data_IF_210756153357
#
_entry.id   IF_210756153357
#
_cell.length_a   1.000
_cell.length_b   1.000
_cell.length_c   1.000
_cell.angle_alpha   90.00
_cell.angle_beta   90.00
_cell.angle_gamma   90.00
#
_symmetry.space_group_name_H-M   'P 1'
#
loop_
_entity.id
_entity.type
_entity.pdbx_description
1 polymer ?
#
# COMPACT_ATOMS: atom_id res chain seq x y z
N UNK A 1 27.43 35.82 -23.21
CA UNK A 1 27.07 35.18 -22.10
C UNK A 1 27.49 35.27 -20.79
N UNK A 2 26.47 36.04 -20.24
CA UNK A 2 26.89 36.48 -18.71
C UNK A 2 27.14 35.38 -17.50
N UNK A 3 27.73 36.18 -17.09
CA UNK A 3 28.19 34.56 -16.00
C UNK A 3 26.72 34.60 -15.23
N UNK A 4 25.57 35.20 -15.26
CA UNK A 4 24.48 35.20 -14.91
C UNK A 4 23.55 34.37 -15.52
N UNK A 5 23.65 34.28 -16.67
CA UNK A 5 23.40 33.13 -17.22
C UNK A 5 23.28 31.84 -17.16
N UNK A 6 24.49 31.34 -16.90
CA UNK A 6 25.33 30.43 -16.48
C UNK A 6 24.64 29.59 -15.42
N UNK A 7 24.64 30.76 -13.91
CA UNK A 7 23.69 29.82 -12.83
C UNK A 7 22.45 29.93 -12.86
N UNK A 8 21.74 30.36 -13.85
CA UNK A 8 20.38 30.26 -13.99
C UNK A 8 19.84 29.11 -14.76
N UNK A 9 21.01 28.80 -16.08
CA UNK A 9 21.04 26.99 -16.35
C UNK A 9 21.61 26.17 -15.19
N UNK A 10 22.56 26.58 -14.67
CA UNK A 10 22.98 25.36 -13.86
C UNK A 10 21.81 25.62 -12.66
N UNK A 11 20.96 26.34 -12.45
CA UNK A 11 19.93 25.62 -11.25
C UNK A 11 18.81 25.38 -11.81
N UNK A 12 18.35 25.48 -12.70
CA UNK A 12 17.85 24.87 -13.69
C UNK A 12 17.68 23.28 -14.10
N UNK A 13 19.13 23.33 -14.57
CA UNK A 13 19.33 21.84 -14.41
C UNK A 13 19.47 20.78 -13.22
N UNK A 14 19.98 21.50 -11.99
CA UNK A 14 19.77 21.11 -11.03
C UNK A 14 18.59 20.53 -10.30
N UNK A 15 17.77 21.69 -10.57
CA UNK A 15 16.27 21.35 -10.53
C UNK A 15 15.48 20.28 -10.76
N UNK A 16 15.58 20.46 -12.73
CA UNK A 16 15.18 19.52 -13.33
C UNK A 16 15.56 17.77 -13.27
N UNK A 17 17.11 17.91 -12.82
CA UNK A 17 17.64 17.12 -12.17
C UNK A 17 16.82 16.46 -10.93
N UNK A 18 16.53 17.02 -9.92
CA UNK A 18 16.00 16.72 -8.27
C UNK A 18 14.79 16.56 -8.75
N UNK A 19 14.15 16.78 -9.43
CA UNK A 19 12.73 16.97 -10.07
C UNK A 19 12.67 15.33 -10.72
N UNK A 20 13.39 15.16 -11.45
CA UNK A 20 13.61 13.41 -12.16
C UNK A 20 14.18 12.42 -11.35
N UNK A 21 14.63 12.93 -10.46
CA UNK A 21 14.88 11.40 -9.59
C UNK A 21 13.61 11.77 -8.30
N UNK A 22 13.09 12.43 -7.87
CA UNK A 22 11.98 12.36 -7.30
C UNK A 22 10.83 11.89 -8.03
N UNK A 23 10.62 12.02 -8.97
CA UNK A 23 9.64 11.36 -9.86
C UNK A 23 10.21 9.95 -9.99
N UNK A 24 11.33 9.56 -10.45
CA UNK A 24 11.74 8.22 -9.90
C UNK A 24 11.44 7.12 -9.04
N UNK A 25 11.67 7.76 -8.02
CA UNK A 25 11.67 7.37 -6.83
C UNK A 25 10.06 7.11 -6.19
N UNK A 26 9.06 7.87 -6.74
CA UNK A 26 7.66 7.90 -7.17
C UNK A 26 7.17 6.68 -7.78
N UNK A 27 8.19 6.68 -9.08
CA UNK A 27 7.56 5.49 -9.60
C UNK A 27 7.59 4.31 -9.11
N UNK A 28 9.25 4.35 -8.74
CA UNK A 28 9.50 2.57 -7.99
C UNK A 28 8.91 2.55 -6.52
N UNK A 29 8.37 3.57 -6.03
CA UNK A 29 7.87 3.64 -4.81
C UNK A 29 5.99 2.24 -5.45
N UNK A 30 5.00 3.08 -6.34
CA UNK A 30 4.68 2.69 -6.56
C UNK A 30 4.22 1.38 -7.23
N UNK A 31 5.22 0.89 -7.72
CA UNK A 31 5.69 -0.36 -8.72
C UNK A 31 5.82 -1.34 -7.59
N UNK A 32 6.82 -0.84 -6.16
CA UNK A 32 7.11 -1.69 -4.99
C UNK A 32 5.94 -1.89 -4.36
N UNK A 33 4.44 -0.77 -4.68
CA UNK A 33 3.64 -1.15 -3.42
C UNK A 33 2.44 -2.15 -4.63
N UNK A 34 2.17 -1.88 -5.16
CA UNK A 34 1.59 -2.66 -6.00
C UNK A 34 2.02 -4.17 -6.35
N UNK A 35 3.58 -4.12 -6.45
CA UNK A 35 3.74 -5.52 -6.40
C UNK A 35 3.52 -6.34 -4.87
N UNK A 36 3.67 -5.29 -3.91
CA UNK A 36 3.00 -6.10 -2.75
C UNK A 36 1.42 -6.45 -2.16
N UNK A 37 0.89 -5.93 -3.09
CA UNK A 37 -0.63 -5.85 -2.82
C UNK A 37 -1.43 -7.18 -4.03
N UNK A 38 -0.40 -7.71 -4.48
CA UNK A 38 -0.27 -9.17 -5.25
C UNK A 38 -0.79 -9.66 -4.09
N UNK A 39 -1.78 -10.84 -4.77
CA UNK A 39 -2.80 -11.84 -4.04
C UNK A 39 -2.90 -11.12 -2.71
N UNK A 40 -3.00 -10.30 -2.32
CA UNK A 40 -3.74 -9.63 -1.51
C UNK A 40 -5.20 -9.42 -1.13
N UNK A 41 -6.01 -9.32 -0.42
CA UNK A 41 -7.34 -8.88 -0.11
C UNK A 41 -7.01 -7.27 0.02
N UNK A 42 -7.41 -6.29 -0.52
CA UNK A 42 -7.10 -5.01 -0.26
C UNK A 42 -8.47 -3.94 0.09
N UNK A 43 -7.83 -3.52 1.39
CA UNK A 43 -9.48 -2.64 2.30
C UNK A 43 -9.02 -0.94 2.47
N UNK A 44 -9.76 0.14 1.94
CA UNK A 44 -9.36 0.74 1.90
C UNK A 44 -10.37 1.91 2.92
N UNK A 45 -9.88 2.43 3.32
CA UNK A 45 -11.26 3.23 4.17
C UNK A 45 -11.33 4.71 3.39
N UNK A 46 -13.04 5.13 4.19
CA UNK A 46 -13.65 6.41 3.31
C UNK A 46 -12.57 7.46 3.05
N UNK A 47 -12.06 7.83 4.38
CA UNK A 47 -11.07 8.89 4.82
C UNK A 47 -9.76 9.01 3.96
N UNK A 48 -9.01 8.16 3.07
CA UNK A 48 -8.37 8.01 1.86
C UNK A 48 -9.00 8.26 0.79
N UNK A 49 -10.33 7.48 0.12
CA UNK A 49 -10.93 8.24 -0.87
C UNK A 49 -11.56 9.57 -0.69
N UNK A 50 -12.11 10.00 0.53
CA UNK A 50 -12.35 11.92 0.48
C UNK A 50 -11.04 12.73 0.98
N UNK A 51 -9.93 11.73 0.79
CA UNK A 51 -8.73 13.12 1.37
C UNK A 51 -8.20 14.16 0.68
N UNK A 52 -8.04 15.22 0.72
CA UNK A 52 -8.15 16.47 0.20
C UNK A 52 -6.85 15.79 -1.06
N UNK A 53 -7.37 16.48 -2.50
CA UNK A 53 -6.59 15.89 -3.50
C UNK A 53 -4.97 16.24 -3.33
N UNK A 54 -4.06 14.88 -3.23
CA UNK A 54 -3.11 14.99 -3.15
C UNK A 54 -2.37 14.03 -4.42
N UNK A 55 -1.36 14.99 -4.90
CA UNK A 55 -0.55 14.14 -6.15
C UNK A 55 -0.53 12.62 -5.95
N UNK A 56 -0.42 11.88 -4.43
CA UNK A 56 0.37 10.98 -4.10
C UNK A 56 -1.23 9.94 -4.05
N UNK A 57 -2.52 10.23 -3.75
CA UNK A 57 -4.10 9.34 -3.42
C UNK A 57 -4.37 9.48 -4.91
N UNK A 58 -4.04 11.28 -5.64
CA UNK A 58 -4.74 10.49 -7.39
C UNK A 58 -3.77 9.22 -8.29
N UNK A 59 -2.09 9.42 -8.12
CA UNK A 59 -1.35 8.76 -8.57
C UNK A 59 -2.21 6.94 -7.73
N UNK A 60 -2.06 6.99 -6.71
CA UNK A 60 -2.71 5.63 -6.39
C UNK A 60 -3.82 4.98 -7.23
N UNK A 61 -4.68 5.43 -7.16
CA UNK A 61 -6.10 4.94 -7.74
C UNK A 61 -6.13 5.35 -9.02
N UNK A 62 -5.05 6.40 -9.81
CA UNK A 62 -4.87 5.87 -11.27
C UNK A 62 -3.85 4.71 -11.71
N UNK A 63 -3.10 4.70 -10.94
CA UNK A 63 -1.97 3.48 -11.97
C UNK A 63 -2.45 1.80 -10.79
N UNK A 64 -3.61 1.70 -9.89
CA UNK A 64 -3.87 0.56 -9.51
C UNK A 64 -4.57 0.21 -10.57
N UNK A 65 -5.21 0.94 -11.59
CA UNK A 65 -5.96 0.37 -13.07
C UNK A 65 -5.25 -0.28 -13.78
N UNK A 66 -3.67 -0.39 -13.84
CA UNK A 66 -2.98 -1.05 -14.57
C UNK A 66 -2.48 -2.18 -14.12
N UNK A 67 -3.07 -2.77 -12.91
CA UNK A 67 -2.60 -3.88 -12.19
C UNK A 67 -4.06 -5.27 -11.94
N UNK A 68 -4.61 -5.78 -12.75
CA UNK A 68 -5.59 -5.83 -13.16
C UNK A 68 -5.75 -7.45 -12.11
N UNK A 69 -4.62 -7.76 -11.21
CA UNK A 69 -5.04 -8.63 -10.40
C UNK A 69 -5.17 -8.05 -9.07
N UNK A 70 -5.07 -6.46 -9.12
CA UNK A 70 -5.39 -5.88 -7.33
C UNK A 70 -7.16 -5.69 -7.68
N UNK A 71 -7.82 -5.70 -6.47
CA UNK A 71 -8.95 -5.23 -6.69
C UNK A 71 -9.19 -4.95 -4.50
N UNK A 72 -9.68 -3.42 -4.69
CA UNK A 72 -10.00 -2.73 -3.51
C UNK A 72 -11.36 -3.93 -3.52
N UNK A 73 -11.68 -4.15 -2.00
CA UNK A 73 -12.65 -4.44 -0.99
C UNK A 73 -13.45 -3.31 -0.23
N UNK A 74 -14.66 -3.12 -0.58
CA UNK A 74 -15.49 -1.84 -0.05
C UNK A 74 -16.86 -2.62 0.52
N UNK A 75 -17.27 -2.28 1.75
CA UNK A 75 -17.90 -2.56 2.11
C UNK A 75 -19.35 -1.54 1.78
N UNK A 76 -20.36 -2.10 1.81
CA UNK A 76 -21.50 -1.20 0.90
C UNK A 76 -21.98 -0.54 2.13
N UNK A 77 -21.75 -0.14 3.00
CA UNK A 77 -21.78 0.48 4.43
C UNK A 77 -21.12 1.92 4.19
N UNK A 78 -20.21 1.86 4.09
CA UNK A 78 -19.27 2.65 3.46
C UNK A 78 -19.26 3.36 2.12
N UNK A 79 -19.88 2.51 1.06
CA UNK A 79 -20.24 3.48 0.02
C UNK A 79 -22.01 3.88 -0.32
N UNK A 80 -22.47 3.67 0.80
CA UNK A 80 -23.83 4.39 1.55
C UNK A 80 -23.35 5.26 2.56
N UNK A 81 -21.76 5.56 3.29
CA UNK A 81 -21.68 7.06 4.13
C UNK A 81 -21.08 7.82 3.13
N UNK A 82 -20.42 7.27 1.82
CA UNK A 82 -19.75 8.07 0.94
C UNK A 82 -20.56 9.10 -0.23
N UNK A 83 -22.03 8.36 -0.24
CA UNK A 83 -22.89 8.61 -0.90
C UNK A 83 -23.78 9.50 -0.60
N UNK A 84 -24.15 9.42 1.06
CA UNK A 84 -25.10 10.39 2.01
C UNK A 84 -24.44 11.73 2.05
N UNK A 85 -22.92 12.32 2.36
CA UNK A 85 -21.88 12.64 2.28
C UNK A 85 -22.44 13.39 1.19
N UNK A 86 -22.11 13.03 0.00
CA UNK A 86 -22.26 13.59 -1.37
C UNK A 86 -23.50 14.68 -1.79
N UNK A 87 -24.45 14.16 -0.60
CA UNK A 87 -25.79 14.64 -1.18
C UNK A 87 -25.92 15.57 0.32
N UNK A 88 -24.97 15.90 1.31
CA UNK A 88 -24.89 16.92 1.90
C UNK A 88 -25.05 18.20 1.79
N UNK A 89 -25.53 19.13 2.40
CA UNK A 89 -25.93 20.44 2.50
C UNK A 89 -24.96 21.41 2.79
N UNK A 90 -23.54 20.76 3.75
CA UNK A 90 -22.42 20.99 4.29
C UNK A 90 -21.36 21.02 2.86
N UNK A 91 -21.24 22.03 2.13
CA UNK A 91 -20.32 21.86 1.11
C UNK A 91 -18.88 21.54 1.42
N UNK A 92 -18.27 21.71 2.35
CA UNK A 92 -16.84 21.49 3.15
C UNK A 92 -16.97 19.59 3.08
N UNK A 93 -17.92 19.28 3.85
CA UNK A 93 -17.77 17.28 3.34
C UNK A 93 -18.28 16.62 2.04
N UNK A 94 -19.59 17.64 1.12
CA UNK A 94 -19.79 16.98 0.08
C UNK A 94 -19.36 17.11 -1.23
N UNK A 95 -18.07 18.31 -0.93
CA UNK A 95 -17.38 18.35 -2.18
C UNK A 95 -16.28 17.50 -1.97
N UNK A 96 -15.42 16.66 -1.05
CA UNK A 96 -14.71 15.30 -0.89
C UNK A 96 -15.48 14.27 -1.18
N UNK A 97 -16.49 14.22 -0.62
CA UNK A 97 -17.52 13.27 -1.12
C UNK A 97 -17.74 12.86 -2.88
N UNK A 98 -18.04 13.73 -2.93
CA UNK A 98 -18.59 14.04 -4.53
C UNK A 98 -16.75 13.54 -5.60
N UNK A 99 -15.83 13.94 -5.13
CA UNK A 99 -14.55 13.44 -5.38
C UNK A 99 -14.47 11.80 -5.28
N UNK A 100 -14.62 11.31 -4.37
CA UNK A 100 -14.74 10.08 -3.62
C UNK A 100 -15.30 9.02 -4.78
N UNK A 101 -16.82 9.58 -4.99
CA UNK A 101 -17.64 9.15 -5.89
C UNK A 101 -17.04 8.84 -7.15
N UNK A 102 -16.21 9.53 -7.92
CA UNK A 102 -15.71 9.65 -8.88
C UNK A 102 -14.62 8.50 -9.15
N UNK A 103 -14.24 8.78 -7.94
CA UNK A 103 -12.81 7.57 -7.95
C UNK A 103 -13.89 6.40 -7.97
N UNK A 104 -14.71 5.59 -6.86
CA UNK A 104 -15.17 4.85 -6.95
C UNK A 104 -15.86 4.70 -8.08
N UNK A 105 -16.66 5.06 -9.13
CA UNK A 105 -17.39 4.68 -9.99
C UNK A 105 -16.21 4.67 -11.59
N UNK A 106 -15.14 5.57 -11.57
CA UNK A 106 -14.01 4.78 -12.06
C UNK A 106 -13.41 3.88 -11.58
N UNK A 107 -13.35 2.78 -10.97
CA UNK A 107 -12.45 1.59 -10.28
C UNK A 107 -13.63 0.16 -10.06
N UNK A 108 -14.84 0.92 -10.16
CA UNK A 108 -15.72 -0.30 -10.61
C UNK A 108 -16.04 -0.25 -11.94
N UNK A 109 -16.09 0.55 -12.99
CA UNK A 109 -16.18 0.24 -14.44
C UNK A 109 -15.02 -0.23 -14.90
N UNK A 110 -13.83 -0.13 -14.10
CA UNK A 110 -12.18 -0.68 -14.65
C UNK A 110 -12.41 -1.99 -13.31
N UNK A 111 -13.28 -2.38 -12.93
CA UNK A 111 -13.21 -3.85 -12.23
C UNK A 111 -12.39 -3.97 -11.09
N UNK A 112 -11.87 -2.81 -10.49
CA UNK A 112 -10.73 -2.74 -9.35
C UNK A 112 -11.50 -2.76 -7.93
N UNK A 113 -12.52 -2.32 -8.07
CA UNK A 113 -13.46 -2.43 -6.86
C UNK A 113 -14.37 -3.28 -6.69
N UNK A 114 -14.60 -4.06 -5.70
CA UNK A 114 -16.01 -4.77 -5.64
C UNK A 114 -16.96 -4.61 -4.16
N UNK A 115 -17.56 -4.07 -4.04
CA UNK A 115 -18.81 -3.70 -3.40
C UNK A 115 -19.84 -4.97 -2.35
N UNK A 116 -19.16 -5.06 -1.30
CA UNK A 116 -19.82 -6.43 -0.66
C UNK A 116 -20.67 -6.15 0.24
N UNK A 117 -21.73 -6.83 0.25
CA UNK A 117 -22.58 -6.77 1.04
C UNK A 117 -22.39 -8.53 2.56
N UNK A 118 -22.56 -7.99 3.62
CA UNK A 118 -22.78 -8.60 4.48
C UNK A 118 -23.99 -9.71 4.19
N UNK A 119 -24.17 -10.82 3.96
CA UNK A 119 -25.32 -11.37 3.85
C UNK A 119 -25.92 -12.07 5.07
N UNK A 120 -25.46 -11.54 6.10
CA UNK A 120 -25.88 -12.23 7.04
C UNK A 120 -26.62 -11.24 7.94
N UNK A 121 -26.98 -9.82 7.53
CA UNK A 121 -26.87 -8.62 8.14
C UNK A 121 -28.47 -8.33 7.89
N UNK A 122 -30.06 -8.17 8.74
CA UNK A 122 -31.18 -7.60 8.02
C UNK A 122 -30.67 -6.18 8.04
N UNK A 123 -31.00 -5.64 6.55
CA UNK A 123 -31.02 -3.66 6.34
C UNK A 123 -31.81 -2.87 6.99
N UNK A 124 -31.17 -3.06 8.94
CA UNK A 124 -31.59 -1.99 9.79
C UNK A 124 -30.81 -2.28 10.82
N UNK A 125 -29.82 -1.43 10.96
CA UNK A 125 -29.25 0.09 11.38
C UNK A 125 -28.64 0.94 10.37
N UNK A 126 -28.66 2.26 10.81
CA UNK A 126 -27.14 3.04 10.45
C UNK A 126 -25.85 2.05 10.96
N UNK A 127 -25.24 1.14 9.86
CA UNK A 127 -24.55 -0.08 10.17
C UNK A 127 -23.06 0.77 9.86
N UNK A 128 -21.71 1.94 10.64
CA UNK A 128 -20.98 2.24 10.63
C UNK A 128 -19.87 1.00 9.87
N UNK A 129 -19.24 2.09 8.73
CA UNK A 129 -18.21 1.08 8.00
C UNK A 129 -17.35 0.49 9.17
N UNK A 130 -17.10 0.96 10.11
CA UNK A 130 -15.75 0.36 10.83
C UNK A 130 -16.23 -0.61 11.42
N UNK A 131 -17.24 -0.63 11.62
CA UNK A 131 -17.45 -2.48 12.65
C UNK A 131 -17.59 -3.46 11.22
N UNK A 132 -17.95 -2.90 9.80
CA UNK A 132 -18.43 -4.25 8.92
C UNK A 132 -16.67 -4.19 8.69
N UNK A 133 -15.82 -3.23 8.43
CA UNK A 133 -14.57 -3.54 8.01
C UNK A 133 -13.83 -4.71 8.65
N UNK A 134 -13.72 -4.37 10.28
CA UNK A 134 -13.49 -5.11 11.38
C UNK A 134 -13.82 -6.98 11.03
N UNK A 135 -15.11 -6.79 10.60
CA UNK A 135 -16.13 -8.44 10.79
C UNK A 135 -15.28 -9.17 9.44
N UNK A 136 -15.52 -8.32 8.01
CA UNK A 136 -14.92 -8.51 7.01
C UNK A 136 -13.51 -8.86 6.87
N UNK A 137 -12.38 -8.09 7.84
CA UNK A 137 -11.09 -8.77 7.67
C UNK A 137 -11.17 -9.74 8.26
N UNK A 138 -11.45 -10.02 9.57
CA UNK A 138 -11.22 -11.02 10.12
C UNK A 138 -12.21 -12.45 9.92
N UNK A 139 -13.11 -12.34 9.18
CA UNK A 139 -13.16 -13.31 8.18
C UNK A 139 -12.31 -13.69 7.18
N UNK A 140 -11.75 -13.26 6.50
CA UNK A 140 -10.95 -13.47 5.22
C UNK A 140 -9.21 -14.01 6.01
N UNK A 141 -8.94 -13.37 7.22
CA UNK A 141 -7.95 -13.73 7.95
C UNK A 141 -8.14 -15.39 8.91
N UNK A 142 -9.62 -15.71 9.21
CA UNK A 142 -10.34 -17.18 9.59
C UNK A 142 -9.69 -18.06 8.18
N UNK A 143 -10.12 -17.40 7.23
CA UNK A 143 -9.95 -18.43 5.86
C UNK A 143 -8.24 -17.96 5.38
N UNK A 144 -7.52 -18.06 6.51
CA UNK A 144 -6.07 -17.71 6.10
C UNK A 144 -5.54 -16.52 4.87
N UNK A 145 -6.54 -15.94 4.14
CA UNK A 145 -5.73 -15.05 3.51
C UNK A 145 -5.25 -13.66 3.70
N UNK A 146 -4.36 -13.19 2.84
CA UNK A 146 -3.39 -11.88 3.33
C UNK A 146 -4.83 -11.21 2.85
N UNK A 147 -4.10 -10.19 4.03
CA UNK A 147 -5.09 -8.85 4.41
C UNK A 147 -4.28 -7.59 4.29
N UNK A 148 -4.37 -6.62 3.09
CA UNK A 148 -3.64 -5.10 3.57
C UNK A 148 -5.07 -3.96 3.58
N UNK A 149 -4.70 -3.60 4.94
CA UNK A 149 -5.89 -2.62 4.84
C UNK A 149 -5.11 -1.36 5.36
N UNK A 150 -5.77 0.21 4.26
CA UNK A 150 -5.54 1.00 4.24
C UNK A 150 -6.05 2.31 5.49
N UNK A 151 -5.88 2.67 6.30
CA UNK A 151 -6.69 3.75 7.16
C UNK A 151 -5.64 4.36 8.04
N UNK A 152 -6.26 5.96 7.88
CA UNK A 152 -5.62 6.81 8.79
C UNK A 152 -6.11 6.89 10.46
N UNK A 153 -7.41 5.71 10.57
CA UNK A 153 -7.39 5.95 11.63
C UNK A 153 -7.08 5.14 12.99
N UNK A 154 -6.42 6.01 13.78
CA UNK A 154 -5.69 4.95 15.12
C UNK A 154 -6.46 4.08 15.50
N UNK A 155 -7.82 4.82 16.14
CA UNK A 155 -8.78 3.74 17.00
C UNK A 155 -9.07 2.56 16.23
N UNK A 156 -9.43 2.71 15.11
CA UNK A 156 -9.81 1.63 14.12
C UNK A 156 -8.74 0.76 14.11
N UNK A 157 -7.27 0.93 13.59
CA UNK A 157 -6.16 0.51 14.15
C UNK A 157 -6.22 -0.44 15.33
N UNK A 158 -6.47 0.35 16.21
CA UNK A 158 -6.21 -0.70 17.22
C UNK A 158 -7.29 -1.39 17.49
N UNK A 159 -8.80 -1.29 17.35
CA UNK A 159 -9.87 -2.15 17.27
C UNK A 159 -9.64 -3.26 16.70
N UNK A 160 -9.10 -3.13 15.60
CA UNK A 160 -9.05 -4.36 14.59
C UNK A 160 -7.52 -5.07 14.83
N UNK A 161 -6.50 -4.52 15.68
CA UNK A 161 -5.35 -5.53 16.35
C UNK A 161 -5.73 -6.09 17.69
N UNK A 162 -6.53 -5.34 18.17
CA UNK A 162 -7.24 -6.10 19.68
C UNK A 162 -8.02 -7.40 19.16
N UNK A 163 -8.93 -7.39 18.33
CA UNK A 163 -9.92 -8.13 17.99
C UNK A 163 -8.81 -9.50 17.14
N UNK A 164 -7.94 -9.11 16.52
CA UNK A 164 -7.11 -10.31 16.04
C UNK A 164 -6.40 -10.51 16.68
N UNK A 165 -6.32 -10.07 17.76
CA UNK A 165 -5.29 -11.11 18.94
C UNK A 165 -6.26 -11.89 19.67
N UNK A 166 -7.19 -11.00 19.88
CA UNK A 166 -8.73 -11.87 21.20
C UNK A 166 -9.02 -12.85 20.59
N UNK A 167 -9.06 -12.90 19.03
CA UNK A 167 -9.63 -14.15 18.10
C UNK A 167 -8.39 -15.13 17.57
N UNK A 168 -7.56 -14.81 18.20
CA UNK A 168 -6.04 -15.94 17.77
C UNK A 168 -5.23 -15.93 16.61
N UNK A 169 -5.79 -15.08 15.82
CA UNK A 169 -6.00 -14.97 14.42
C UNK A 169 -4.46 -14.60 13.58
N UNK A 170 -3.85 -15.40 12.46
CA UNK A 170 -2.44 -15.22 12.49
C UNK A 170 -2.33 -13.63 11.77
N UNK A 171 -1.79 -12.70 12.73
CA UNK A 171 -1.24 -11.25 12.59
C UNK A 171 -0.42 -11.33 11.08
N UNK A 172 0.43 -11.93 11.04
CA UNK A 172 1.15 -12.37 9.28
C UNK A 172 0.59 -12.07 8.47
N UNK A 173 -0.56 -12.61 8.83
CA UNK A 173 -1.73 -12.18 6.87
C UNK A 173 -2.04 -10.73 6.92
N UNK A 174 -1.54 -10.15 7.95
CA UNK A 174 -2.63 -8.60 8.09
C UNK A 174 -1.59 -7.39 8.21
N UNK A 175 -1.74 -7.21 7.37
CA UNK A 175 -1.22 -5.22 6.87
C UNK A 175 -1.65 -4.02 7.24
N UNK A 176 -1.57 -3.68 8.16
CA UNK A 176 -2.27 -2.50 8.18
C UNK A 176 -1.40 -0.88 8.08
N UNK A 177 -1.85 -0.18 7.31
CA UNK A 177 -0.70 1.21 7.44
C UNK A 177 -1.85 2.83 6.95
N UNK A 178 -1.10 3.64 7.16
CA UNK A 178 -1.17 4.82 6.63
C UNK A 178 -0.95 5.00 5.44
N UNK A 179 -1.66 5.62 4.60
CA UNK A 179 -1.36 6.22 2.92
C UNK A 179 -0.21 6.96 3.22
N UNK A 180 -0.74 8.39 3.98
CA UNK A 180 0.11 9.13 4.60
C UNK A 180 1.84 8.96 4.61
N UNK A 181 1.86 7.99 5.80
CA UNK A 181 3.12 7.47 6.32
C UNK A 181 3.94 6.84 5.19
N UNK A 182 3.32 5.47 4.64
CA UNK A 182 3.70 4.56 3.45
C UNK A 182 4.32 6.02 1.89
N UNK A 183 3.37 7.28 1.99
CA UNK A 183 4.01 7.99 0.73
C UNK A 183 5.09 9.16 1.43
N UNK A 184 5.34 9.40 2.69
CA UNK A 184 5.99 9.99 2.48
C UNK A 184 7.42 9.38 3.02
N UNK A 185 7.55 8.03 3.63
CA UNK A 185 8.54 7.30 3.68
C UNK A 185 8.56 7.08 2.09
N UNK A 186 8.99 6.97 1.34
CA UNK A 186 8.53 6.74 0.04
C UNK A 186 10.20 6.20 -0.75
N UNK A 187 11.31 7.44 -0.36
CA UNK A 187 12.16 7.34 -0.54
C UNK A 187 13.18 6.56 0.57
N UNK A 188 12.93 6.18 1.51
CA UNK A 188 13.31 5.31 2.88
C UNK A 188 13.39 3.40 1.52
N UNK A 189 11.68 3.83 1.75
CA UNK A 189 11.44 2.10 1.27
C UNK A 189 12.21 1.48 -0.28
N UNK A 190 12.30 2.57 -0.88
CA UNK A 190 12.59 2.08 -2.37
C UNK A 190 14.43 1.79 -1.97
N UNK A 191 14.89 2.48 -1.53
CA UNK A 191 16.19 2.46 -0.91
C UNK A 191 16.25 1.45 0.10
N UNK A 192 16.06 1.04 0.89
CA UNK A 192 15.53 -0.52 1.61
C UNK A 192 15.39 -1.52 0.38
N UNK A 193 14.59 -1.47 -0.44
CA UNK A 193 14.18 -2.80 -1.69
C UNK A 193 15.62 -2.80 -2.54
N UNK A 194 15.69 -1.91 -2.56
CA UNK A 194 17.05 -1.78 -3.46
C UNK A 194 18.11 -2.51 -3.49
N UNK A 195 18.51 -2.20 -1.70
CA UNK A 195 19.53 -2.27 -0.96
C UNK A 195 19.88 -4.06 -0.49
N UNK A 196 17.71 -4.44 -0.36
CA UNK A 196 17.76 -5.87 -0.41
C UNK A 196 17.84 -6.60 -1.81
N UNK A 197 17.96 -6.02 -2.84
CA UNK A 197 18.29 -6.52 -3.80
C UNK A 197 19.29 -7.09 -4.13
N UNK A 198 20.24 -5.93 -4.17
CA UNK A 198 21.96 -6.02 -4.18
C UNK A 198 22.24 -7.36 -3.18
N UNK A 199 22.24 -7.57 -2.14
CA UNK A 199 22.39 -8.60 -1.20
C UNK A 199 21.68 -9.39 -1.28
N UNK A 200 20.49 -9.57 -2.11
CA UNK A 200 19.93 -11.19 -2.59
C UNK A 200 20.79 -11.62 -3.88
N UNK A 201 21.52 -10.78 -5.11
CA UNK A 201 22.01 -10.85 -6.15
C UNK A 201 23.43 -11.34 -5.39
N UNK A 202 24.04 -10.83 -4.85
CA UNK A 202 25.56 -10.91 -4.23
C UNK A 202 25.50 -12.38 -3.70
N UNK A 203 24.02 -12.43 -2.82
CA UNK A 203 24.42 -14.31 -1.84
C UNK A 203 24.17 -15.19 -3.36
N UNK A 204 23.46 -14.88 -4.40
CA UNK A 204 23.32 -15.97 -5.36
C UNK A 204 24.84 -16.16 -6.22
N UNK A 205 25.56 -14.70 -6.65
CA UNK A 205 26.33 -14.59 -7.15
C UNK A 205 27.91 -15.99 -6.53
N UNK A 206 27.24 -15.83 -4.96
CA UNK A 206 28.15 -16.83 -4.33
C UNK A 206 27.67 -17.96 -4.16
N UNK A 207 26.61 -18.26 -4.30
CA UNK A 207 26.30 -19.30 -4.69
C UNK A 207 26.81 -20.35 -5.62
N UNK A 208 26.94 -19.70 -6.76
CA UNK A 208 27.22 -19.92 -8.17
C UNK A 208 28.42 -19.93 -8.56
N UNK A 209 29.41 -19.57 -7.70
CA UNK A 209 30.93 -19.55 -7.52
C UNK A 209 31.02 -20.71 -6.22
N UNK A 210 30.04 -21.21 -5.39
CA UNK A 210 30.58 -22.17 -4.89
C UNK A 210 30.15 -23.33 -5.48
N UNK A 211 29.14 -23.66 -6.40
CA UNK A 211 28.50 -24.78 -7.31
C UNK A 211 29.84 -25.03 -8.31
N UNK A 212 30.25 -24.27 -8.68
CA UNK A 212 31.87 -23.93 -10.12
C UNK A 212 32.70 -24.27 -9.46
N UNK A 213 33.51 -23.70 -8.24
CA UNK A 213 34.47 -23.88 -7.70
C UNK A 213 34.51 -25.02 -6.70
N UNK A 214 35.31 -26.34 -6.57
CA UNK A 214 36.12 -27.50 -5.58
C UNK A 214 36.42 -26.84 -4.32
N UNK A 215 37.44 -26.08 -4.55
CA UNK A 215 38.30 -25.61 -4.03
C UNK A 215 37.17 -24.40 -2.44
N UNK A 216 36.22 -23.73 -3.29
CA UNK A 216 35.28 -22.72 -2.38
C UNK A 216 34.38 -23.57 -1.36
N UNK A 217 34.17 -24.84 -1.38
CA UNK A 217 33.29 -25.71 -0.75
C UNK A 217 34.29 -25.82 0.48
N UNK A 218 35.44 -25.99 0.68
CA UNK A 218 36.13 -26.20 1.62
C UNK A 218 36.15 -24.65 2.73
N UNK A 219 36.47 -23.19 2.01
CA UNK A 219 36.26 -22.36 2.48
C UNK A 219 35.01 -22.00 2.94
N UNK A 220 33.84 -22.17 2.55
CA UNK A 220 32.49 -22.24 2.71
C UNK A 220 32.13 -23.10 4.34
N UNK A 221 32.25 -24.57 4.39
CA UNK A 221 32.52 -24.88 5.42
C UNK A 221 33.34 -24.82 6.97
N UNK A 222 34.61 -24.21 6.41
CA UNK A 222 35.30 -23.24 7.55
C UNK A 222 34.66 -22.43 7.94
N UNK A 223 33.64 -21.55 7.46
CA UNK A 223 32.85 -20.35 7.96
C UNK A 223 31.62 -20.76 8.51
N UNK A 224 31.11 -21.55 8.30
CA UNK A 224 30.17 -22.36 8.79
C UNK A 224 30.09 -22.71 10.16
N UNK A 225 31.60 -23.82 10.20
CA UNK A 225 31.86 -24.24 11.41
C UNK A 225 32.32 -23.52 12.43
N UNK A 226 33.30 -22.49 11.50
CA UNK A 226 33.00 -21.40 12.73
C UNK A 226 32.11 -20.60 13.60
N UNK A 227 30.95 -20.19 12.24
CA UNK A 227 29.54 -20.00 13.30
C UNK A 227 29.02 -20.84 13.83
N UNK A 228 29.08 -21.91 13.70
CA UNK A 228 28.46 -23.17 14.81
C UNK A 228 29.37 -23.15 16.00
N UNK A 229 30.73 -23.10 16.25
CA UNK A 229 31.44 -23.65 17.25
C UNK A 229 31.24 -22.21 18.06
N UNK A 230 30.68 -21.42 17.83
CA UNK A 230 30.15 -19.32 18.74
C UNK A 230 28.84 -20.21 19.65
#
# INVERSE_FOLDING_TARGET
MEFTDLVVVARNLYRFKKQRDQHKYEDEFFKLLFEQLHNKILYIDSNIFMAQSNVGVERFFNEIQEYPNINITMPTEQYEEIYNLKNSDIEVKAKPARNAFRIIEKLFDSKHLNIRELKDEPNKVKAYADPVFIKMITENLKEQKKVYFITEDKDLKIRLKSKVESEKLNIENLVICSFETLYEDKENLVDEERNRKKDIKKGEEFLDELANGGSLKDKALDKIAAYISK
#
